data_IF_142148034128
#
_entry.id   IF_142148034128
#
_cell.length_a   1.000
_cell.length_b   1.000
_cell.length_c   1.000
_cell.angle_alpha   90.00
_cell.angle_beta   90.00
_cell.angle_gamma   90.00
#
_symmetry.space_group_name_H-M   'P 1'
#
loop_
_entity.id
_entity.type
_entity.pdbx_description
1 polymer ?
#
# COMPACT_ATOMS: atom_id res chain seq x y z
N UNK A 1 57.48 36.06 -65.29
CA UNK A 1 56.12 35.51 -64.94
C UNK A 1 55.93 34.10 -64.67
N UNK A 2 57.12 33.38 -64.42
CA UNK A 2 57.04 32.30 -63.67
C UNK A 2 57.07 32.05 -62.35
N UNK A 3 57.96 33.21 -61.51
CA UNK A 3 57.57 33.25 -59.96
C UNK A 3 56.50 33.51 -59.16
N UNK A 4 55.29 34.05 -60.08
CA UNK A 4 54.40 34.65 -59.58
C UNK A 4 53.55 33.79 -59.26
N UNK A 5 53.01 31.97 -60.18
CA UNK A 5 52.39 31.73 -61.26
C UNK A 5 52.60 30.18 -59.44
N UNK A 6 53.76 30.26 -59.38
CA UNK A 6 54.30 29.51 -58.30
C UNK A 6 53.80 29.62 -57.11
N UNK A 7 53.59 31.08 -56.62
CA UNK A 7 53.41 31.55 -55.73
C UNK A 7 51.71 30.84 -55.14
N UNK A 8 51.41 31.39 -56.21
CA UNK A 8 49.29 31.18 -56.57
C UNK A 8 49.45 29.73 -56.15
N UNK A 9 50.29 28.40 -56.86
CA UNK A 9 49.63 27.49 -56.57
C UNK A 9 50.40 26.92 -55.41
N UNK A 10 51.21 27.56 -54.54
CA UNK A 10 51.75 26.97 -53.21
C UNK A 10 50.64 27.28 -52.20
N UNK A 11 50.06 28.13 -52.41
CA UNK A 11 49.02 29.06 -51.57
C UNK A 11 47.65 28.32 -52.11
N UNK A 12 47.71 27.96 -53.07
CA UNK A 12 46.17 27.51 -53.20
C UNK A 12 46.01 26.19 -52.33
N UNK A 13 47.10 25.04 -52.80
CA UNK A 13 47.51 24.26 -52.08
C UNK A 13 47.46 23.80 -50.70
N UNK A 14 47.93 25.06 -50.60
CA UNK A 14 47.88 25.27 -48.97
C UNK A 14 46.30 25.47 -48.07
N UNK A 15 45.87 26.39 -48.81
CA UNK A 15 44.42 26.34 -48.18
C UNK A 15 43.34 25.28 -48.51
N UNK A 16 44.12 24.56 -49.80
CA UNK A 16 43.22 22.82 -49.97
C UNK A 16 43.67 21.64 -49.11
N UNK A 17 44.85 21.75 -48.04
CA UNK A 17 45.11 20.63 -47.11
C UNK A 17 44.65 21.35 -45.62
N UNK A 18 44.28 22.55 -46.16
CA UNK A 18 43.69 23.68 -44.31
C UNK A 18 42.17 23.03 -44.45
N UNK A 19 41.48 22.83 -45.71
CA UNK A 19 40.24 22.75 -45.83
C UNK A 19 39.99 21.43 -45.47
N UNK A 20 40.81 20.38 -46.15
CA UNK A 20 40.54 19.30 -45.71
C UNK A 20 40.85 18.33 -44.90
N UNK A 21 41.87 19.10 -44.14
CA UNK A 21 42.05 18.30 -42.42
C UNK A 21 40.72 19.26 -41.77
N UNK A 22 40.56 20.19 -41.57
CA UNK A 22 39.47 20.81 -41.44
C UNK A 22 38.08 19.95 -41.33
N UNK A 23 37.58 19.72 -42.26
CA UNK A 23 37.15 18.40 -42.61
C UNK A 23 36.80 17.34 -42.26
N UNK A 24 37.78 16.67 -42.09
CA UNK A 24 38.46 15.35 -41.09
C UNK A 24 38.21 15.84 -39.78
N UNK A 25 38.74 16.78 -39.12
CA UNK A 25 38.11 17.31 -37.96
C UNK A 25 36.85 17.09 -37.61
N UNK A 26 35.86 17.55 -38.40
CA UNK A 26 34.72 18.07 -38.67
C UNK A 26 34.04 16.94 -38.25
N UNK A 27 34.18 15.78 -39.45
CA UNK A 27 33.78 15.10 -39.12
C UNK A 27 34.15 13.76 -38.35
N UNK A 28 34.91 13.56 -37.61
CA UNK A 28 35.36 13.07 -36.28
C UNK A 28 34.45 13.49 -35.11
N UNK A 29 34.67 14.70 -35.13
CA UNK A 29 33.63 15.49 -34.22
C UNK A 29 32.54 14.83 -33.76
N UNK A 30 31.95 14.89 -35.21
CA UNK A 30 30.71 14.31 -35.20
C UNK A 30 30.21 12.72 -34.69
N UNK A 31 31.19 12.29 -35.40
CA UNK A 31 31.21 10.53 -34.86
C UNK A 31 31.60 10.66 -33.13
N UNK A 32 32.48 11.33 -33.08
CA UNK A 32 33.03 10.80 -31.51
C UNK A 32 31.47 11.54 -30.87
N UNK A 33 30.65 12.54 -31.22
CA UNK A 33 29.32 13.12 -30.34
C UNK A 33 28.41 12.22 -30.50
N UNK A 34 28.17 11.33 -31.98
CA UNK A 34 27.10 10.44 -31.98
C UNK A 34 27.79 8.76 -31.04
N UNK A 35 28.66 8.78 -30.74
CA UNK A 35 29.63 7.30 -29.79
C UNK A 35 29.04 7.85 -28.66
N UNK A 36 29.38 9.09 -28.05
CA UNK A 36 28.91 9.83 -26.56
C UNK A 36 26.89 9.78 -26.67
N UNK A 37 26.09 9.82 -27.63
CA UNK A 37 24.95 9.88 -27.38
C UNK A 37 24.08 8.53 -26.91
N UNK A 38 24.41 7.30 -27.62
CA UNK A 38 24.23 5.64 -27.33
C UNK A 38 24.28 5.37 -25.81
N UNK A 39 24.76 6.16 -24.97
CA UNK A 39 24.99 5.36 -23.56
C UNK A 39 23.90 6.83 -22.72
N UNK A 40 23.91 7.11 -23.24
CA UNK A 40 22.75 8.77 -22.63
C UNK A 40 21.55 8.42 -22.98
N UNK A 41 21.33 7.67 -24.19
CA UNK A 41 20.27 7.26 -24.71
C UNK A 41 19.66 5.58 -23.93
N UNK A 42 20.40 4.98 -23.73
CA UNK A 42 20.58 3.64 -22.76
C UNK A 42 19.74 3.67 -21.17
N UNK A 43 20.44 5.08 -20.87
CA UNK A 43 19.99 5.34 -19.40
C UNK A 43 18.87 6.13 -19.44
N UNK A 44 18.50 7.07 -20.53
CA UNK A 44 17.18 7.66 -20.20
C UNK A 44 16.38 6.30 -20.97
N UNK A 45 16.38 5.54 -21.10
CA UNK A 45 15.55 4.43 -21.82
C UNK A 45 15.37 3.91 -20.24
N UNK A 46 16.16 3.08 -19.44
CA UNK A 46 16.00 2.71 -18.11
C UNK A 46 15.82 3.62 -17.26
N UNK A 47 15.85 4.73 -17.35
CA UNK A 47 15.03 5.69 -16.32
C UNK A 47 13.62 5.78 -16.98
N UNK A 48 13.41 5.88 -18.05
CA UNK A 48 11.63 5.99 -18.55
C UNK A 48 11.42 4.09 -18.24
N UNK A 49 11.75 3.37 -17.95
CA UNK A 49 11.32 2.00 -17.47
C UNK A 49 11.32 1.81 -16.03
N UNK A 50 12.04 2.70 -15.09
CA UNK A 50 11.91 2.65 -13.95
C UNK A 50 10.86 3.86 -13.41
N UNK A 51 10.47 4.73 -14.17
CA UNK A 51 9.87 5.77 -14.12
C UNK A 51 8.53 4.97 -14.47
N UNK A 52 8.08 4.09 -15.37
CA UNK A 52 6.90 3.87 -15.69
C UNK A 52 6.50 2.80 -14.68
N UNK A 53 7.24 1.53 -13.72
CA UNK A 53 6.73 1.15 -12.55
C UNK A 53 6.42 1.80 -11.46
N UNK A 54 6.95 3.22 -11.12
CA UNK A 54 7.02 3.78 -9.97
C UNK A 54 5.38 4.69 -9.97
N UNK A 55 4.65 5.16 -11.72
CA UNK A 55 4.05 5.56 -12.00
C UNK A 55 2.75 4.65 -11.73
N UNK A 56 2.76 3.60 -12.36
CA UNK A 56 1.76 2.20 -11.79
C UNK A 56 1.56 2.05 -10.84
N UNK A 57 3.00 1.97 -9.59
CA UNK A 57 2.25 1.68 -8.65
C UNK A 57 1.74 2.75 -7.98
N UNK A 58 1.91 4.63 -8.37
CA UNK A 58 0.96 5.69 -7.80
C UNK A 58 -0.38 5.61 -7.87
N UNK A 59 -0.26 4.88 -9.58
CA UNK A 59 -1.88 5.32 -10.44
C UNK A 59 -2.72 3.87 -9.61
N UNK A 60 -2.18 3.05 -9.38
CA UNK A 60 -2.58 1.72 -8.82
C UNK A 60 -4.13 2.10 -7.64
N UNK A 61 -5.28 1.63 -8.13
CA UNK A 61 -6.29 1.43 -7.25
C UNK A 61 -6.19 0.47 -6.93
N UNK A 62 -6.72 0.53 -5.39
CA UNK A 62 -6.78 -1.31 -4.71
C UNK A 62 -8.15 -0.99 -4.89
N UNK A 63 -8.77 -2.57 -5.09
CA UNK A 63 -9.84 -2.73 -5.19
C UNK A 63 -10.77 -2.53 -3.70
N UNK A 64 -9.83 -2.58 -2.74
CA UNK A 64 -10.79 -2.20 -1.38
C UNK A 64 -9.79 -1.35 -1.03
N UNK A 65 -10.88 0.05 -1.15
CA UNK A 65 -10.33 1.19 -0.45
C UNK A 65 -10.90 2.08 0.79
N UNK A 66 -10.00 1.65 1.60
CA UNK A 66 -10.69 2.25 2.86
C UNK A 66 -10.44 4.00 3.10
N UNK A 67 -10.24 4.29 2.21
CA UNK A 67 -10.70 6.24 2.15
C UNK A 67 -11.90 6.75 1.55
N UNK A 68 -12.38 5.74 0.14
CA UNK A 68 -13.49 5.83 -0.40
C UNK A 68 -14.31 6.30 0.50
N UNK A 69 -14.66 7.69 0.10
CA UNK A 69 -16.11 8.09 1.15
C UNK A 69 -17.77 7.48 0.54
N UNK A 70 -17.59 6.71 -0.99
CA UNK A 70 -18.54 6.00 -1.24
C UNK A 70 -18.96 4.89 -0.37
N UNK A 71 -20.40 4.76 -0.39
CA UNK A 71 -21.21 3.55 0.42
C UNK A 71 -22.08 4.16 1.37
N UNK A 72 -22.99 3.13 1.99
CA UNK A 72 -24.12 3.51 2.30
C UNK A 72 -23.18 3.98 3.97
N UNK A 73 -24.01 4.68 4.61
CA UNK A 73 -23.88 4.94 6.16
C UNK A 73 -25.13 4.92 6.96
N UNK A 74 -25.37 3.97 7.67
CA UNK A 74 -26.36 3.45 8.56
C UNK A 74 -26.63 3.97 9.79
N UNK A 75 -28.04 4.95 10.29
CA UNK A 75 -28.13 5.85 11.64
C UNK A 75 -27.80 4.92 12.76
N UNK A 76 -27.82 3.80 12.73
CA UNK A 76 -28.26 2.58 13.52
C UNK A 76 -27.69 1.27 13.05
N UNK A 77 -26.42 0.62 14.51
CA UNK A 77 -26.85 -0.50 13.79
C UNK A 77 -26.80 -1.89 14.73
N UNK A 78 -27.93 -2.68 14.25
CA UNK A 78 -28.07 -4.02 15.13
C UNK A 78 -26.86 -4.74 15.51
N UNK A 79 -26.04 -4.94 14.47
CA UNK A 79 -24.90 -5.93 14.11
C UNK A 79 -25.27 -7.50 14.19
N UNK A 80 -26.28 -7.45 13.28
CA UNK A 80 -26.75 -8.95 12.81
C UNK A 80 -25.79 -9.10 11.19
N UNK A 81 -24.78 -10.69 11.49
CA UNK A 81 -23.71 -11.01 10.79
C UNK A 81 -24.62 -11.99 9.81
N UNK A 82 -23.92 -12.15 8.45
CA UNK A 82 -24.59 -13.04 7.70
C UNK A 82 -23.05 -13.08 6.95
N UNK A 83 -22.60 -14.43 6.17
CA UNK A 83 -22.11 -14.86 5.96
C UNK A 83 -23.17 -15.91 4.57
N UNK A 84 -23.01 -15.56 3.53
CA UNK A 84 -23.82 -16.31 2.54
C UNK A 84 -23.46 -17.03 1.24
N UNK A 85 -23.45 -18.11 1.20
CA UNK A 85 -22.25 -19.04 0.22
C UNK A 85 -21.21 -18.42 -0.26
N UNK A 86 -20.23 -18.39 0.81
CA UNK A 86 -18.86 -17.71 0.10
C UNK A 86 -18.12 -18.68 -0.37
N UNK A 87 -17.88 -18.50 -1.38
CA UNK A 87 -16.47 -18.92 -2.45
C UNK A 87 -15.14 -17.78 -2.19
N UNK A 88 -14.47 -18.66 -1.44
CA UNK A 88 -12.62 -17.67 -0.96
C UNK A 88 -11.65 -18.77 -1.16
N UNK A 89 -10.41 -18.02 -1.55
CA UNK A 89 -9.03 -18.68 -2.10
C UNK A 89 -7.87 -17.36 -1.70
N UNK A 90 -7.01 -17.46 -0.67
CA UNK A 90 -5.99 -15.92 -0.70
C UNK A 90 -5.65 -15.51 -2.21
N UNK A 91 -5.06 -14.64 -2.57
CA UNK A 91 -5.18 -14.22 -3.76
C UNK A 91 -3.34 -14.73 -4.01
N UNK A 92 -2.83 -15.16 -2.46
CA UNK A 92 -1.42 -15.63 -3.02
C UNK A 92 -1.25 -16.97 -2.78
N UNK A 93 -2.71 -17.52 -2.88
CA UNK A 93 -2.66 -18.68 -3.01
C UNK A 93 -4.23 -19.17 -3.59
N UNK A 94 -4.17 -18.86 -4.90
CA UNK A 94 -5.44 -19.16 -5.62
C UNK A 94 -6.06 -20.52 -5.77
N UNK A 95 -5.45 -21.34 -6.02
CA UNK A 95 -5.39 -22.66 -6.19
C UNK A 95 -5.56 -23.28 -4.80
N UNK A 96 -6.30 -22.60 -3.58
CA UNK A 96 -5.93 -23.39 -2.46
C UNK A 96 -7.27 -23.01 -1.92
N UNK A 97 -8.57 -23.46 -2.47
CA UNK A 97 -9.61 -22.86 -1.64
C UNK A 97 -10.10 -23.39 0.14
N UNK A 98 -10.26 -22.12 0.75
CA UNK A 98 -10.33 -22.18 2.30
C UNK A 98 -12.08 -22.51 1.99
N UNK A 99 -12.75 -21.38 1.40
CA UNK A 99 -14.23 -21.44 1.48
C UNK A 99 -14.60 -22.14 0.02
N UNK A 100 -15.68 -23.14 0.10
CA UNK A 100 -16.48 -23.34 -0.89
C UNK A 100 -18.53 -23.92 -0.60
N UNK A 101 -18.73 -22.54 -0.75
CA UNK A 101 -19.89 -22.67 -0.02
C UNK A 101 -20.78 -22.27 1.17
N UNK A 102 -19.85 -21.52 1.95
CA UNK A 102 -19.74 -21.45 3.54
C UNK A 102 -20.64 -20.21 3.50
N UNK A 103 -21.42 -21.06 4.80
CA UNK A 103 -22.66 -20.06 5.73
C UNK A 103 -22.35 -19.92 6.80
N UNK A 104 -22.97 -18.87 7.26
CA UNK A 104 -22.69 -18.71 8.77
C UNK A 104 -23.48 -17.22 8.77
N UNK A 105 -24.32 -17.62 10.15
CA UNK A 105 -25.50 -16.22 10.39
C UNK A 105 -25.03 -16.01 11.91
N UNK A 106 -25.11 -15.04 12.72
CA UNK A 106 -24.87 -14.17 13.39
C UNK A 106 -25.58 -13.63 14.40
N UNK A 107 -26.31 -14.08 14.83
CA UNK A 107 -27.60 -12.58 15.80
C UNK A 107 -26.95 -11.30 16.47
N UNK A 108 -27.13 -10.80 16.04
CA UNK A 108 -27.05 -9.36 17.14
C UNK A 108 -27.17 -9.85 18.56
N UNK A 109 -26.47 -9.08 18.97
CA UNK A 109 -26.58 -9.10 21.07
C UNK A 109 -25.75 -10.26 21.20
N UNK A 110 -25.65 -11.63 20.71
CA UNK A 110 -24.79 -12.73 20.96
C UNK A 110 -23.36 -13.21 20.99
N UNK A 111 -22.86 -13.86 21.46
CA UNK A 111 -21.22 -14.06 21.46
C UNK A 111 -21.36 -15.39 20.76
N UNK A 112 -20.64 -15.58 19.79
CA UNK A 112 -20.47 -17.24 18.50
C UNK A 112 -18.89 -17.30 18.85
N UNK A 113 -18.85 -18.56 18.92
CA UNK A 113 -17.31 -18.76 18.82
C UNK A 113 -17.59 -19.82 17.83
N UNK A 114 -16.20 -19.47 17.08
CA UNK A 114 -15.51 -20.63 15.65
C UNK A 114 -14.65 -21.42 16.04
N UNK A 115 -15.38 -22.25 16.35
CA UNK A 115 -14.17 -23.87 16.74
C UNK A 115 -13.55 -24.66 15.44
N UNK A 116 -13.08 -24.70 15.23
CA UNK A 116 -12.46 -26.29 14.33
C UNK A 116 -10.65 -26.34 14.98
N UNK A 117 -9.57 -27.38 13.88
CA UNK A 117 -8.68 -27.27 13.27
C UNK A 117 -8.16 -25.86 13.05
N UNK A 118 -6.73 -26.34 13.34
CA UNK A 118 -5.50 -24.99 12.29
C UNK A 118 -6.33 -25.15 11.22
N UNK A 119 -5.91 -23.82 10.29
CA UNK A 119 -6.25 -23.80 9.01
C UNK A 119 -7.14 -24.01 8.38
N UNK A 120 -8.54 -24.38 9.57
CA UNK A 120 -9.69 -24.50 8.93
C UNK A 120 -10.67 -23.07 8.74
N UNK A 121 -9.71 -22.06 8.51
CA UNK A 121 -10.63 -20.91 8.03
C UNK A 121 -11.06 -19.80 9.19
N UNK A 122 -11.08 -19.87 10.25
CA UNK A 122 -11.46 -19.41 11.50
C UNK A 122 -11.11 -17.47 11.69
N UNK A 123 -9.87 -17.66 11.03
CA UNK A 123 -9.63 -16.24 10.94
C UNK A 123 -9.81 -16.06 9.57
N UNK A 124 -10.17 -16.73 8.31
CA UNK A 124 -10.38 -15.99 7.15
C UNK A 124 -11.78 -15.32 7.21
N UNK A 125 -12.72 -16.07 8.57
CA UNK A 125 -13.92 -15.68 8.60
C UNK A 125 -13.95 -14.04 9.21
N UNK A 126 -13.30 -13.88 9.96
CA UNK A 126 -13.10 -12.20 10.79
C UNK A 126 -12.47 -11.77 9.63
N UNK A 127 -11.33 -12.10 8.78
CA UNK A 127 -10.90 -10.92 8.05
C UNK A 127 -11.95 -10.86 7.03
N UNK A 128 -12.94 -11.23 6.27
CA UNK A 128 -14.34 -10.95 5.71
C UNK A 128 -15.17 -10.21 5.91
N UNK A 129 -15.73 -10.53 7.34
CA UNK A 129 -16.05 -9.32 8.24
C UNK A 129 -15.30 -8.10 8.59
N UNK A 130 -14.35 -7.78 9.06
CA UNK A 130 -13.39 -6.53 8.89
C UNK A 130 -13.12 -6.13 7.24
N UNK A 131 -13.74 -7.04 5.87
CA UNK A 131 -13.39 -6.77 4.60
C UNK A 131 -12.19 -6.43 4.75
N UNK A 132 -10.84 -6.94 4.82
CA UNK A 132 -9.62 -7.22 4.43
C UNK A 132 -9.38 -8.12 2.91
N UNK A 133 -10.62 -8.68 3.09
CA UNK A 133 -10.42 -9.23 1.67
C UNK A 133 -12.00 -9.15 1.57
N UNK A 134 -12.54 -9.32 0.10
CA UNK A 134 -13.90 -9.69 -0.59
C UNK A 134 -13.79 -11.18 -0.84
N UNK A 135 -15.31 -11.89 -0.78
CA UNK A 135 -15.29 -12.97 -1.33
C UNK A 135 -15.38 -13.22 -2.91
N UNK A 136 -14.74 -14.09 -3.43
CA UNK A 136 -14.89 -14.66 -4.82
C UNK A 136 -16.07 -14.94 -5.20
N UNK A 137 -16.95 -15.50 -4.49
CA UNK A 137 -18.26 -15.09 -4.75
C UNK A 137 -19.11 -15.43 -3.38
N UNK A 138 -20.41 -15.15 -3.22
CA UNK A 138 -21.32 -14.88 -2.30
C UNK A 138 -21.21 -13.62 -1.40
N UNK A 139 -21.79 -13.17 -0.53
CA UNK A 139 -21.92 -12.40 0.10
C UNK A 139 -21.58 -12.58 1.29
N UNK A 140 -21.29 -11.21 2.18
CA UNK A 140 -20.98 -10.82 3.69
C UNK A 140 -22.06 -9.63 4.00
N UNK A 141 -22.99 -10.07 4.61
CA UNK A 141 -24.15 -8.86 5.34
C UNK A 141 -23.87 -8.57 6.78
N UNK A 142 -24.44 -6.93 6.74
CA UNK A 142 -24.39 -6.33 8.27
C UNK A 142 -26.04 -6.37 8.11
N UNK A 143 -26.53 -6.39 9.11
CA UNK A 143 -27.51 -5.87 9.35
C UNK A 143 -28.54 -5.94 7.83
N UNK A 144 -28.28 -7.23 7.05
CA UNK A 144 -28.97 -7.67 5.27
C UNK A 144 -28.33 -6.88 4.75
N UNK A 145 -27.74 -5.69 5.03
CA UNK A 145 -26.82 -4.83 3.67
C UNK A 145 -25.68 -5.41 3.25
N UNK A 146 -25.14 -5.39 2.13
CA UNK A 146 -24.16 -5.97 1.74
C UNK A 146 -22.75 -5.14 2.62
N UNK A 147 -21.52 -5.53 2.95
CA UNK A 147 -20.35 -5.06 2.97
C UNK A 147 -19.88 -4.02 2.32
N UNK A 148 -19.71 -4.30 1.11
CA UNK A 148 -19.52 -4.02 -0.22
C UNK A 148 -20.93 -2.41 -0.72
N UNK A 149 -21.62 -2.25 -0.04
CA UNK A 149 -22.46 -0.91 -0.10
C UNK A 149 -22.05 -0.25 0.68
N UNK A 150 -21.65 -0.75 2.01
CA UNK A 150 -20.44 0.27 3.32
C UNK A 150 -20.05 0.98 3.15
N UNK A 151 -19.79 2.15 3.34
CA UNK A 151 -18.74 2.80 3.64
C UNK A 151 -17.69 2.08 4.17
N UNK A 152 -16.60 1.61 4.16
CA UNK A 152 -15.94 0.80 4.77
C UNK A 152 -15.34 1.51 5.96
N UNK A 153 -14.46 3.03 5.78
CA UNK A 153 -14.20 3.21 6.70
C UNK A 153 -15.43 3.71 8.16
N UNK A 154 -16.88 4.00 8.12
CA UNK A 154 -17.42 4.15 9.00
C UNK A 154 -17.94 2.64 9.89
N UNK A 155 -17.63 1.27 8.68
CA UNK A 155 -18.35 -0.16 9.43
C UNK A 155 -16.72 -0.17 10.19
N UNK A 156 -15.74 0.21 10.04
CA UNK A 156 -14.52 -0.26 10.24
C UNK A 156 -14.21 0.28 11.97
N UNK A 157 -14.82 1.48 12.03
CA UNK A 157 -15.47 2.38 13.39
C UNK A 157 -16.01 2.15 14.38
N UNK A 158 -17.05 0.59 14.03
CA UNK A 158 -18.00 0.23 14.46
C UNK A 158 -17.64 -1.33 14.98
N UNK A 159 -16.31 -1.68 14.55
CA UNK A 159 -15.97 -3.44 14.62
C UNK A 159 -15.25 -2.93 15.23
N UNK A 160 -14.69 -3.62 17.07
CA UNK A 160 -13.28 -4.08 17.34
C UNK A 160 -12.97 -5.27 17.79
N UNK A 161 -11.59 -5.31 16.50
CA UNK A 161 -10.83 -6.22 16.26
C UNK A 161 -9.52 -6.86 17.45
N UNK A 162 -9.88 -7.75 18.66
CA UNK A 162 -8.74 -7.74 19.11
C UNK A 162 -7.61 -9.18 18.86
N UNK A 163 -6.48 -8.74 18.09
CA UNK A 163 -5.71 -9.71 17.61
C UNK A 163 -5.04 -10.61 18.44
N UNK A 164 -4.41 -12.17 17.81
CA UNK A 164 -3.59 -12.65 18.72
C UNK A 164 -2.12 -12.74 18.72
N UNK A 165 -1.66 -11.72 17.80
CA UNK A 165 -0.64 -10.99 17.87
C UNK A 165 -1.02 -9.74 17.71
N UNK A 166 -1.06 -9.03 18.94
CA UNK A 166 -0.66 -7.79 18.60
C UNK A 166 -0.04 -6.67 18.61
N UNK A 167 -0.06 -5.86 17.41
CA UNK A 167 1.33 -4.87 17.24
C UNK A 167 0.97 -3.42 17.93
N UNK A 168 1.84 -3.14 18.59
CA UNK A 168 1.87 -1.67 19.34
C UNK A 168 2.90 -0.88 17.90
N UNK A 169 2.19 0.08 18.46
CA UNK A 169 2.89 1.20 17.55
C UNK A 169 3.91 2.36 18.05
N UNK A 170 5.21 2.47 17.78
CA UNK A 170 6.59 2.80 18.54
C UNK A 170 5.94 5.05 19.24
N UNK A 171 5.05 4.71 20.26
CA UNK A 171 4.46 5.86 20.21
C UNK A 171 4.29 5.51 22.11
N UNK A 172 4.11 6.59 22.68
CA UNK A 172 3.13 6.04 23.90
C UNK A 172 1.81 5.35 24.16
N UNK A 173 1.57 4.72 25.45
CA UNK A 173 0.93 3.92 25.94
C UNK A 173 -0.78 4.48 25.72
N UNK A 174 -0.15 5.61 25.89
CA UNK A 174 -1.53 6.89 25.80
C UNK A 174 -1.96 6.66 24.31
N UNK A 175 -1.20 6.96 23.42
CA UNK A 175 -1.17 6.82 22.12
C UNK A 175 -1.88 5.77 21.46
N UNK A 176 -1.58 4.82 21.91
CA UNK A 176 -1.40 3.31 21.11
C UNK A 176 -2.97 3.42 21.46
N UNK A 177 -3.89 4.08 22.50
CA UNK A 177 -4.98 3.29 23.04
C UNK A 177 -5.58 4.23 22.45
N UNK A 178 -5.14 5.63 22.37
CA UNK A 178 -5.78 7.02 21.62
C UNK A 178 -5.95 6.46 20.10
N UNK A 179 -5.57 5.80 19.35
CA UNK A 179 -4.98 5.58 17.74
C UNK A 179 -6.86 5.37 17.41
N UNK A 180 -7.73 4.37 18.04
CA UNK A 180 -9.20 3.88 17.62
C UNK A 180 -9.69 5.10 17.88
N UNK A 181 -9.56 6.27 17.81
CA UNK A 181 -10.09 7.86 18.10
C UNK A 181 -9.84 9.11 18.35
N UNK A 182 -10.01 9.38 16.66
CA UNK A 182 -9.09 10.82 17.11
C UNK A 182 -9.35 11.90 18.06
N UNK A 183 -8.08 12.76 18.51
CA UNK A 183 -8.80 13.61 19.90
C UNK A 183 -9.47 12.58 20.74
N UNK A 184 -9.29 11.44 21.22
CA UNK A 184 -9.36 11.20 22.64
C UNK A 184 -9.00 11.80 23.64
N UNK A 185 -10.06 12.07 24.94
CA UNK A 185 -9.44 12.45 26.02
C UNK A 185 -8.90 11.80 26.81
N UNK A 186 -8.53 12.20 27.80
CA UNK A 186 -7.90 11.66 29.02
C UNK A 186 -8.58 10.43 29.32
N UNK A 187 -9.97 11.34 29.91
CA UNK A 187 -10.95 10.41 30.64
C UNK A 187 -11.71 9.30 29.71
N UNK A 188 -11.45 9.10 28.63
CA UNK A 188 -12.30 8.48 27.77
C UNK A 188 -11.45 7.13 27.78
N UNK A 189 -9.82 7.50 27.18
CA UNK A 189 -8.44 6.60 27.51
C UNK A 189 -8.39 5.77 28.94
N UNK A 190 -8.29 6.69 29.46
CA UNK A 190 -8.52 6.25 31.33
C UNK A 190 -10.09 4.75 31.41
N UNK A 191 -10.87 5.25 31.11
CA UNK A 191 -12.00 4.25 30.85
C UNK A 191 -12.02 2.86 30.33
N UNK A 192 -11.27 3.09 29.09
CA UNK A 192 -11.14 2.01 27.71
C UNK A 192 -10.10 1.65 28.67
N UNK A 193 -9.04 1.49 29.44
CA UNK A 193 -8.51 1.22 30.00
C UNK A 193 -8.91 0.23 31.21
N UNK A 194 -9.83 0.74 31.64
CA UNK A 194 -10.48 0.07 33.04
C UNK A 194 -11.23 -0.94 32.37
N UNK A 195 -11.95 -0.79 31.21
CA UNK A 195 -12.91 -1.54 31.18
C UNK A 195 -11.89 -2.86 30.16
N UNK A 196 -11.11 -2.83 29.58
CA UNK A 196 -10.00 -3.63 29.41
C UNK A 196 -9.66 -3.98 30.69
N UNK A 197 -9.95 -4.22 31.95
CA UNK A 197 -9.31 -4.83 33.16
C UNK A 197 -7.23 -3.94 33.27
N UNK A 198 -7.23 -2.96 32.28
CA UNK A 198 -5.50 -2.96 31.69
C UNK A 198 -5.35 -1.79 32.76
N UNK A 199 -5.90 -0.73 33.42
CA UNK A 199 -5.29 0.32 34.17
C UNK A 199 -4.58 0.06 35.31
N UNK A 200 -4.89 -0.85 36.15
CA UNK A 200 -4.05 -1.15 37.53
C UNK A 200 -2.87 -1.16 37.11
N UNK A 201 -2.24 -2.08 35.98
CA UNK A 201 -0.80 -2.32 35.83
C UNK A 201 -0.12 -1.27 34.63
N UNK A 202 -1.34 -0.60 34.02
CA UNK A 202 -0.66 0.51 33.72
C UNK A 202 -0.02 1.82 34.73
N UNK A 203 -0.67 1.75 35.41
CA UNK A 203 -0.85 3.03 36.13
C UNK A 203 0.71 3.03 37.22
N UNK A 204 0.83 1.51 37.40
CA UNK A 204 1.79 1.22 37.87
C UNK A 204 3.23 1.06 37.47
N UNK A 205 3.12 1.49 36.14
CA UNK A 205 4.67 1.53 35.45
C UNK A 205 5.17 2.86 35.15
N UNK A 206 6.24 3.21 35.72
CA UNK A 206 7.39 4.50 36.13
C UNK A 206 6.95 5.85 34.50
N UNK A 207 6.51 6.35 34.68
CA UNK A 207 6.13 7.77 33.58
C UNK A 207 5.48 6.79 32.21
N UNK A 208 4.51 6.30 32.56
CA UNK A 208 4.00 5.27 31.42
C UNK A 208 3.09 5.94 30.39
N UNK A 209 2.34 6.79 30.40
CA UNK A 209 1.50 7.61 29.73
C UNK A 209 2.69 8.08 28.51
N UNK A 210 3.65 8.80 28.92
CA UNK A 210 4.75 9.39 27.95
C UNK A 210 6.28 8.73 27.14
N UNK A 211 6.38 7.11 27.37
CA UNK A 211 7.28 6.32 27.22
C UNK A 211 6.86 5.69 25.75
N UNK A 212 7.40 5.12 24.86
CA UNK A 212 7.03 4.38 24.11
C UNK A 212 7.32 2.70 24.38
N UNK A 213 6.46 1.99 24.14
CA UNK A 213 6.52 0.38 24.40
C UNK A 213 7.84 -0.02 24.19
N UNK A 214 8.24 -0.31 25.44
CA UNK A 214 9.25 -1.34 25.16
C UNK A 214 9.37 -2.74 24.12
N UNK A 215 9.57 -2.35 22.86
CA UNK A 215 9.86 -3.33 22.17
C UNK A 215 10.92 -4.58 22.70
N UNK A 216 10.53 -5.70 23.06
CA UNK A 216 11.23 -6.38 24.14
C UNK A 216 11.36 -7.35 22.43
N UNK A 217 12.96 -7.80 22.28
CA UNK A 217 13.36 -8.54 21.42
C UNK A 217 13.02 -9.78 21.93
#
# INVERSE_FOLDING_TARGET
>A
MTHINLCKNVSVTFLAYSLFISFIWLLCGCFRSLGQASPCISAFGAGKAAAYKMFETIERRPEIDAYNPMGKILDDIHGDIELRDIYFSYPARPDEPIFSGFSLYIPSGTTTALVGQSGSGKSTVISLIERFYDPLAGEVLIDGINLKDLQLKWIREKIGLVSQEPVLFSCSIKDNIAYGKDGATYEEIKTASELANAFKFIDKLPQVLSYPPFIGI
#
